data_IF_212019851753
#
_entry.id   IF_212019851753
#
_cell.length_a   1.000
_cell.length_b   1.000
_cell.length_c   1.000
_cell.angle_alpha   90.00
_cell.angle_beta   90.00
_cell.angle_gamma   90.00
#
_symmetry.space_group_name_H-M   'P 1'
#
loop_
_entity.id
_entity.type
_entity.pdbx_description
1 polymer ?
#
# COMPACT_ATOMS: atom_id res chain seq x y z
N UNK A 1 -10.62 -3.89 9.08
CA UNK A 1 -9.63 -2.95 9.91
C UNK A 1 -9.28 -3.71 10.87
N UNK A 2 -7.95 -4.12 10.52
CA UNK A 2 -7.12 -4.81 11.37
C UNK A 2 -5.84 -5.05 11.21
N UNK A 3 -5.17 -4.33 12.65
CA UNK A 3 -3.83 -4.02 12.49
C UNK A 3 -3.55 -2.63 11.86
N UNK A 4 -2.05 -2.01 12.03
CA UNK A 4 -1.40 -0.51 11.50
C UNK A 4 -0.24 -0.69 12.15
N UNK A 5 0.41 -1.53 11.91
CA UNK A 5 1.97 -0.71 12.03
C UNK A 5 3.00 0.00 11.22
N UNK A 6 3.52 1.19 11.82
CA UNK A 6 3.47 2.27 10.63
C UNK A 6 4.94 1.51 9.52
N UNK A 7 5.20 2.23 8.86
CA UNK A 7 5.30 2.13 7.11
C UNK A 7 6.74 2.42 7.31
N UNK A 8 7.60 3.01 8.78
CA UNK A 8 8.88 3.40 8.28
C UNK A 8 9.59 2.40 9.13
N UNK A 9 9.29 2.19 10.51
CA UNK A 9 9.79 1.22 11.53
C UNK A 9 9.48 -0.04 11.24
N UNK A 10 8.21 -0.42 10.08
CA UNK A 10 7.99 -1.88 10.53
C UNK A 10 7.31 -2.23 8.65
N UNK A 11 6.49 -2.77 8.14
CA UNK A 11 6.19 -3.03 7.18
C UNK A 11 4.55 -2.24 6.86
N UNK A 12 4.27 -1.51 7.22
CA UNK A 12 3.27 -0.86 7.07
C UNK A 12 1.78 -1.21 6.61
N UNK A 13 1.44 -2.66 7.20
CA UNK A 13 0.16 -3.12 6.35
C UNK A 13 -0.82 -3.77 6.87
N UNK A 14 -2.10 -4.10 7.18
CA UNK A 14 -2.89 -4.67 7.44
C UNK A 14 -2.68 -6.08 7.98
N UNK A 15 -2.78 -6.75 8.54
CA UNK A 15 -2.51 -8.02 8.65
C UNK A 15 -2.79 -9.32 7.80
N UNK A 16 -1.74 -10.16 7.37
CA UNK A 16 -1.93 -11.49 6.55
C UNK A 16 -3.52 -11.97 6.93
N UNK A 17 -3.68 -12.05 8.14
CA UNK A 17 -5.14 -13.21 8.64
C UNK A 17 -5.92 -12.14 8.08
N UNK A 18 -6.28 -10.80 8.11
CA UNK A 18 -7.32 -10.29 7.60
C UNK A 18 -7.70 -10.78 5.82
N UNK A 19 -6.19 -10.17 5.44
CA UNK A 19 -6.24 -10.66 4.04
C UNK A 19 -6.80 -11.78 3.24
N UNK A 20 -6.25 -12.99 4.36
CA UNK A 20 -6.80 -14.06 4.15
C UNK A 20 -8.44 -14.70 3.88
N UNK A 21 -8.54 -13.97 5.49
CA UNK A 21 -10.33 -14.43 5.35
C UNK A 21 -10.75 -13.30 4.21
N UNK A 22 -10.53 -12.35 3.97
CA UNK A 22 -10.92 -11.62 2.78
C UNK A 22 -11.05 -12.22 1.71
N UNK A 23 -9.89 -13.36 1.31
CA UNK A 23 -10.15 -13.89 -0.16
C UNK A 23 -10.35 -15.41 -0.42
N UNK A 24 -11.30 -15.75 1.25
CA UNK A 24 -11.94 -16.90 0.72
C UNK A 24 -13.16 -16.20 0.95
N UNK A 25 -13.58 -15.14 1.42
CA UNK A 25 -15.12 -14.88 1.25
C UNK A 25 -15.30 -13.44 0.12
N UNK A 26 -14.53 -12.92 -0.82
CA UNK A 26 -14.88 -11.82 -1.42
C UNK A 26 -14.30 -12.60 -2.69
N UNK A 27 -14.59 -12.40 -4.29
CA UNK A 27 -14.33 -12.74 -5.27
C UNK A 27 -12.96 -11.73 -5.58
N UNK A 28 -12.64 -10.02 -5.48
CA UNK A 28 -11.47 -9.68 -5.23
C UNK A 28 -10.83 -8.94 -3.83
N UNK A 29 -10.30 -8.69 -3.81
CA UNK A 29 -9.56 -7.86 -1.92
C UNK A 29 -8.54 -6.80 -2.55
N UNK A 30 -9.46 -5.61 -2.07
CA UNK A 30 -8.54 -4.38 -1.85
C UNK A 30 -7.90 -3.76 -0.83
N UNK A 31 -6.59 -4.02 -1.08
CA UNK A 31 -5.70 -4.01 0.35
C UNK A 31 -4.43 -2.79 0.08
N UNK A 32 -4.55 -2.31 1.14
CA UNK A 32 -3.04 -1.02 1.23
C UNK A 32 -2.00 -1.43 1.80
N UNK A 33 -0.61 -0.29 1.43
CA UNK A 33 0.44 -0.24 1.89
C UNK A 33 0.66 1.17 2.25
N UNK A 34 0.94 1.29 3.59
CA UNK A 34 1.28 3.13 3.93
C UNK A 34 2.62 3.85 3.41
N UNK A 35 2.73 5.00 2.94
CA UNK A 35 3.53 5.85 2.44
C UNK A 35 3.12 5.44 0.97
N UNK A 36 4.44 6.01 0.02
CA UNK A 36 4.83 5.48 -1.43
C UNK A 36 5.18 4.82 -1.70
N UNK A 37 5.30 4.42 -2.96
CA UNK A 37 5.34 2.99 -3.57
C UNK A 37 7.01 2.40 -3.23
N UNK A 38 7.44 3.68 -3.30
CA UNK A 38 9.23 3.48 -2.52
C UNK A 38 9.27 2.68 -0.98
N UNK A 39 8.53 2.80 -0.42
CA UNK A 39 8.37 2.06 0.84
C UNK A 39 6.90 1.40 1.26
N UNK A 40 5.95 1.38 1.77
CA UNK A 40 5.01 0.61 1.42
C UNK A 40 4.77 -0.55 0.64
N UNK A 41 4.45 -0.15 -0.65
CA UNK A 41 4.34 -1.00 -1.69
C UNK A 41 6.32 -2.22 -1.57
N UNK A 42 7.07 -1.77 -1.58
CA UNK A 42 8.60 -2.22 -1.42
C UNK A 42 8.31 -3.48 -0.51
N UNK A 43 8.18 -3.20 0.81
CA UNK A 43 7.73 -4.23 2.25
C UNK A 43 6.40 -4.80 1.78
N UNK A 44 5.22 -4.12 1.13
CA UNK A 44 4.31 -5.48 0.96
C UNK A 44 4.77 -6.51 0.55
N UNK A 45 5.73 -6.14 -1.05
CA UNK A 45 6.22 -7.12 -1.73
C UNK A 45 6.93 -7.55 -1.15
N UNK A 46 8.43 -7.46 -0.59
CA UNK A 46 9.15 -8.60 0.33
C UNK A 46 9.42 -8.68 1.05
N UNK A 47 8.32 -8.25 1.73
CA UNK A 47 8.43 -8.75 3.37
C UNK A 47 7.02 -9.73 3.47
N UNK A 48 5.66 -8.90 3.44
CA UNK A 48 4.12 -9.15 3.50
C UNK A 48 3.61 -10.45 2.53
N UNK A 49 4.44 -10.27 1.27
CA UNK A 49 3.80 -10.91 0.25
C UNK A 49 4.77 -12.71 0.83
N UNK A 50 6.23 -12.04 0.58
CA UNK A 50 7.35 -13.26 0.84
C UNK A 50 6.84 -13.95 2.25
N UNK A 51 6.48 -13.38 3.39
CA UNK A 51 6.05 -14.16 4.81
C UNK A 51 4.36 -14.84 4.61
N UNK A 52 4.00 -14.34 4.13
CA UNK A 52 2.32 -14.89 3.65
C UNK A 52 2.66 -16.16 2.81
N UNK A 53 3.16 -15.67 1.76
CA UNK A 53 2.63 -16.71 0.12
C UNK A 53 1.54 -15.74 -0.71
N UNK A 54 1.48 -14.80 -0.31
CA UNK A 54 0.37 -14.28 -1.28
C UNK A 54 1.16 -13.85 -2.39
N UNK A 55 0.17 -13.53 -3.25
CA UNK A 55 0.71 -12.62 -4.22
C UNK A 55 -0.45 -11.34 -4.68
N UNK A 56 -0.32 -10.28 -5.25
CA UNK A 56 -1.44 -9.46 -5.86
C UNK A 56 -1.70 -9.52 -7.76
N UNK A 57 -2.21 -9.52 -7.87
CA UNK A 57 -2.65 -9.88 -9.15
C UNK A 57 -2.39 -8.61 -10.43
N UNK A 58 -2.70 -7.28 -9.60
CA UNK A 58 -2.84 -5.89 -9.62
C UNK A 58 -2.19 -5.24 -8.80
N UNK A 59 -1.82 -3.48 -9.26
CA UNK A 59 -1.21 -2.51 -8.58
C UNK A 59 -2.10 -1.59 -8.88
N UNK A 60 -2.53 -1.11 -8.00
CA UNK A 60 -3.10 0.81 -8.26
C UNK A 60 -1.76 1.95 -7.51
N UNK A 61 -1.73 3.27 -8.59
CA UNK A 61 -1.01 3.74 -7.75
C UNK A 61 -1.65 4.85 -7.88
N UNK A 62 -1.80 5.13 -6.70
CA UNK A 62 -2.43 6.98 -6.39
C UNK A 62 -1.86 8.30 -6.83
N UNK A 63 -2.03 8.62 -7.77
CA UNK A 63 -1.14 9.98 -7.98
C UNK A 63 -2.42 10.86 -7.74
N UNK A 64 -2.07 12.20 -7.59
CA UNK A 64 -2.93 13.85 -7.71
C UNK A 64 -2.30 14.94 -8.34
N UNK A 65 -2.93 15.58 -9.09
CA UNK A 65 -2.51 17.00 -10.23
C UNK A 65 -1.95 17.59 -9.22
N UNK A 66 -2.64 17.94 -8.12
CA UNK A 66 -1.93 19.12 -6.80
C UNK A 66 -0.06 18.02 -7.05
N UNK A 67 -0.17 16.78 -6.40
CA UNK A 67 0.85 16.14 -6.09
C UNK A 67 2.04 16.37 -7.26
N UNK A 68 1.48 15.97 -8.28
CA UNK A 68 2.60 16.41 -9.19
C UNK A 68 2.97 17.16 -9.12
N UNK A 69 2.62 18.57 -9.62
CA UNK A 69 2.64 19.90 -9.35
C UNK A 69 3.73 20.24 -8.39
N UNK A 70 3.54 19.55 -7.38
CA UNK A 70 4.37 20.01 -6.31
C UNK A 70 5.96 19.31 -6.45
N UNK A 71 5.76 17.73 -6.98
CA UNK A 71 7.04 17.65 -7.35
C UNK A 71 7.73 17.72 -8.51
N UNK A 72 7.29 18.48 -9.64
CA UNK A 72 7.20 18.65 -10.60
C UNK A 72 8.32 19.97 -10.41
N UNK A 73 8.20 21.04 -9.60
CA UNK A 73 9.21 22.27 -9.71
C UNK A 73 8.27 23.04 -10.15
N UNK A 74 7.23 23.03 -10.18
CA UNK A 74 6.52 24.50 -11.33
C UNK A 74 6.12 25.39 -9.54
N UNK A 75 5.06 26.47 -10.03
CA UNK A 75 4.59 27.13 -8.70
C UNK A 75 3.94 26.85 -7.35
N UNK A 76 4.17 27.42 -6.55
CA UNK A 76 3.71 26.74 -5.98
C UNK A 76 2.16 26.14 -5.75
N UNK A 77 1.78 25.36 -5.42
CA UNK A 77 0.60 24.74 -5.25
C UNK A 77 -0.01 25.27 -4.27
N UNK A 78 -1.59 25.89 -4.54
CA UNK A 78 -2.41 25.97 -3.44
C UNK A 78 -3.72 25.77 -3.50
N UNK A 79 -4.15 25.40 -1.90
CA UNK A 79 -5.34 24.84 -1.77
C UNK A 79 -6.64 24.97 -2.74
#
# INVERSE_FOLDING_TARGET
VHAGPFANIAHGNSSILADRVALHLGDYVVTESGFGADMGMEKFMDIKCRASGLKPDCVVLVATVRALKTHGGGPRVVA
#
